data_IF_308306627851
#
_entry.id   IF_308306627851
#
_cell.length_a   1.000
_cell.length_b   1.000
_cell.length_c   1.000
_cell.angle_alpha   90.00
_cell.angle_beta   90.00
_cell.angle_gamma   90.00
#
_symmetry.space_group_name_H-M   'P 1'
#
loop_
_entity.id
_entity.type
_entity.pdbx_description
1 polymer ?
#
# COMPACT_ATOMS: atom_id res chain seq x y z
N UNK A 1 -4.91 9.11 -5.96
CA UNK A 1 -4.21 10.02 -6.13
C UNK A 1 -3.20 9.29 -7.57
N UNK A 2 -3.07 10.36 -8.56
CA UNK A 2 -1.91 9.72 -9.54
C UNK A 2 -0.14 9.26 -9.47
N UNK A 3 -0.19 8.18 -9.36
CA UNK A 3 1.03 8.56 -8.98
C UNK A 3 2.34 8.11 -10.48
N UNK A 4 3.12 9.14 -11.03
CA UNK A 4 3.54 9.14 -12.41
C UNK A 4 4.38 7.84 -13.13
N UNK A 5 3.96 7.22 -13.77
CA UNK A 5 4.54 5.88 -13.95
C UNK A 5 3.71 5.06 -13.76
N UNK A 6 2.46 4.52 -12.81
CA UNK A 6 1.97 3.57 -12.34
C UNK A 6 0.70 3.67 -12.14
N UNK A 7 -0.17 2.83 -12.62
CA UNK A 7 -1.39 2.93 -12.76
C UNK A 7 -2.20 2.65 -11.40
N UNK A 8 -3.10 3.17 -10.64
CA UNK A 8 -3.90 3.14 -9.25
C UNK A 8 -4.11 1.53 -9.44
N UNK A 9 -4.74 0.44 -10.03
CA UNK A 9 -4.67 -0.94 -10.15
C UNK A 9 -3.65 -1.39 -9.79
N UNK A 10 -2.69 -1.21 -10.45
CA UNK A 10 -1.23 -1.96 -10.42
C UNK A 10 -0.28 -1.97 -9.37
N UNK A 11 -0.33 -0.59 -8.63
CA UNK A 11 -0.08 -0.26 -7.47
C UNK A 11 -0.46 -1.18 -6.49
N UNK A 12 -1.99 -1.42 -6.10
CA UNK A 12 -2.84 -1.88 -4.97
C UNK A 12 -2.66 -3.54 -5.13
N UNK A 13 -2.65 -4.07 -6.57
CA UNK A 13 -2.10 -5.23 -6.63
C UNK A 13 -0.65 -5.63 -6.01
N UNK A 14 0.42 -4.54 -6.45
CA UNK A 14 1.80 -4.53 -5.73
C UNK A 14 1.70 -4.89 -4.40
N UNK A 15 1.13 -3.86 -3.90
CA UNK A 15 0.96 -3.29 -2.59
C UNK A 15 0.38 -4.62 -1.83
N UNK A 16 -0.73 -5.46 -2.14
CA UNK A 16 -1.14 -6.28 -1.68
C UNK A 16 0.02 -7.92 -1.95
N UNK A 17 0.12 -7.47 -3.24
CA UNK A 17 1.62 -9.01 -3.33
C UNK A 17 2.78 -8.61 -2.24
N UNK A 18 3.03 -7.57 -1.51
CA UNK A 18 3.87 -7.11 -0.83
C UNK A 18 3.63 -7.42 0.67
N UNK A 19 2.59 -6.93 0.76
CA UNK A 19 1.65 -6.82 2.02
C UNK A 19 0.83 -7.93 2.40
N UNK A 20 1.57 -9.00 3.18
CA UNK A 20 0.71 -10.32 3.73
C UNK A 20 -0.14 -9.64 4.49
N UNK A 21 -1.45 -10.28 4.59
CA UNK A 21 -2.87 -9.92 5.23
C UNK A 21 -2.34 -9.83 6.72
N UNK A 22 -1.37 -10.45 7.67
CA UNK A 22 -0.78 -10.35 8.86
C UNK A 22 0.12 -9.20 8.85
N UNK A 23 0.60 -8.88 7.59
CA UNK A 23 1.80 -7.34 7.75
C UNK A 23 0.45 -6.12 7.81
N UNK A 24 -0.39 -6.60 7.06
CA UNK A 24 -1.61 -4.68 6.77
C UNK A 24 -2.05 -4.11 8.60
N UNK A 25 -1.77 -4.83 9.38
CA UNK A 25 -2.35 -4.86 10.32
C UNK A 25 -0.97 -3.81 11.49
N UNK A 26 -0.10 -4.45 10.88
CA UNK A 26 1.98 -3.72 11.61
C UNK A 26 2.09 -2.70 10.62
N UNK A 27 1.89 -1.95 9.07
CA UNK A 27 2.15 -1.47 8.64
C UNK A 27 1.49 -0.41 8.27
N UNK A 28 -0.27 -0.36 8.51
CA UNK A 28 -1.38 0.55 8.88
C UNK A 28 -1.96 0.72 9.51
N UNK A 29 -1.55 2.10 10.12
CA UNK A 29 -2.48 2.90 11.37
C UNK A 29 -4.14 1.70 11.47
N UNK A 30 -4.49 2.47 13.19
CA UNK A 30 -5.79 1.75 12.74
C UNK A 30 -7.40 2.54 12.03
N UNK A 31 -6.82 4.09 11.05
CA UNK A 31 -7.89 4.96 10.83
C UNK A 31 -7.29 4.28 9.34
N UNK A 32 -6.19 4.03 8.86
CA UNK A 32 -6.60 3.29 7.46
C UNK A 32 -6.34 1.97 7.50
N UNK A 33 -6.70 1.10 8.17
CA UNK A 33 -6.81 -0.50 8.24
C UNK A 33 -8.65 -0.36 8.28
N UNK A 34 -9.44 0.68 8.84
CA UNK A 34 -10.40 0.73 9.04
C UNK A 34 -11.63 0.81 7.15
N UNK A 35 -10.10 1.86 6.82
CA UNK A 35 -10.63 2.53 5.49
C UNK A 35 -10.61 1.11 4.60
N UNK A 36 -9.40 0.03 4.78
CA UNK A 36 -9.14 -0.88 3.70
C UNK A 36 -10.31 -1.93 3.98
N UNK A 37 -10.78 -1.99 5.65
CA UNK A 37 -11.71 -3.04 5.57
C UNK A 37 -13.29 -2.55 5.00
N UNK A 38 -13.27 -0.81 5.05
CA UNK A 38 -14.17 -0.70 4.31
C UNK A 38 -14.25 -1.19 2.82
N UNK A 39 -13.11 -1.17 1.96
CA UNK A 39 -13.08 -1.46 0.73
C UNK A 39 -12.33 -0.29 0.00
N UNK A 40 -11.76 0.62 0.62
CA UNK A 40 -10.86 1.48 0.02
C UNK A 40 -9.72 0.57 -0.42
N UNK A 41 -8.92 1.26 -1.59
CA UNK A 41 -7.81 0.45 -2.34
C UNK A 41 -6.27 0.78 -1.28
N UNK A 42 -5.18 -0.08 -1.53
CA UNK A 42 -4.69 0.04 -0.48
C UNK A 42 -3.73 1.61 -0.92
N UNK A 43 -3.78 2.08 -2.52
CA UNK A 43 -3.20 3.45 -3.04
C UNK A 43 -3.67 4.85 -2.40
N UNK A 44 -4.88 4.57 -2.21
CA UNK A 44 -5.82 5.55 -2.01
C UNK A 44 -5.93 6.07 -0.08
N UNK A 45 -5.58 4.54 0.46
CA UNK A 45 -4.94 4.42 1.99
C UNK A 45 -3.75 5.04 2.55
N UNK A 46 -3.09 4.43 1.71
CA UNK A 46 -1.51 4.79 2.11
C UNK A 46 -1.20 5.88 1.45
N UNK A 47 -0.38 6.87 1.96
CA UNK A 47 0.28 8.22 1.15
C UNK A 47 1.69 7.42 0.30
N UNK A 48 1.58 8.50 -0.65
CA UNK A 48 3.00 8.29 -1.69
C UNK A 48 4.28 7.84 -0.92
N UNK A 49 4.80 8.82 0.14
CA UNK A 49 5.46 8.06 0.82
C UNK A 49 6.14 6.59 0.98
N UNK A 50 4.43 6.01 1.89
CA UNK A 50 4.14 4.81 2.43
C UNK A 50 4.73 3.90 1.80
N UNK A 51 3.97 3.96 0.37
CA UNK A 51 4.05 3.11 -0.92
C UNK A 51 5.32 2.93 -1.07
N UNK A 52 5.79 4.24 -1.25
CA UNK A 52 7.32 4.02 -1.92
C UNK A 52 8.22 3.55 -0.99
N UNK A 53 8.15 3.49 0.83
CA UNK A 53 8.78 2.33 1.18
C UNK A 53 8.57 1.18 1.22
N UNK A 54 7.25 0.89 1.30
CA UNK A 54 6.73 -0.76 0.48
C UNK A 54 7.34 -1.16 -0.43
N UNK A 55 7.42 -0.25 -1.86
CA UNK A 55 7.85 -0.66 -2.83
C UNK A 55 9.13 -0.57 -3.00
N UNK A 56 9.78 0.19 -2.37
CA UNK A 56 11.40 0.56 -2.26
C UNK A 56 12.00 -0.36 -1.54
N UNK A 57 11.81 -0.96 -0.25
CA UNK A 57 11.98 -1.69 0.34
C UNK A 57 13.04 -3.27 -0.01
N UNK A 58 12.84 -3.11 -1.42
CA UNK A 58 13.92 -4.16 -2.32
C UNK A 58 14.77 -3.65 -2.91
N UNK A 59 15.41 -2.66 -2.41
CA UNK A 59 16.67 -2.22 -3.25
C UNK A 59 17.86 -2.34 -2.45
N UNK A 60 18.10 -3.55 -1.22
CA UNK A 60 19.47 -3.66 -1.03
C UNK A 60 19.74 -5.49 -1.12
N UNK A 61 20.13 -6.31 -2.19
CA UNK A 61 20.87 -7.21 -2.18
C UNK A 61 21.86 -7.23 -3.02
#
# INVERSE_FOLDING_TARGET
MSIPGYDPADLDRMLLSRLEEDDLGTVLDTDQLRRYEAGEDLVDVLSEEEIRDILGARSKS
#
